data_IF_823810097440
#
_entry.id   IF_823810097440
#
_cell.length_a   1.000
_cell.length_b   1.000
_cell.length_c   1.000
_cell.angle_alpha   90.00
_cell.angle_beta   90.00
_cell.angle_gamma   90.00
#
_symmetry.space_group_name_H-M   'P 1'
#
loop_
_entity.id
_entity.type
_entity.pdbx_description
1 polymer ?
#
# COMPACT_ATOMS: atom_id res chain seq x y z
N UNK A 1 -15.26 -0.83 1.28
CA UNK A 1 -14.44 -0.69 0.62
C UNK A 1 -12.97 -1.36 1.37
N UNK A 2 -13.02 -0.26 2.44
CA UNK A 2 -11.87 -0.57 3.24
C UNK A 2 -12.57 -1.61 4.85
N UNK A 3 -13.44 -1.37 5.16
CA UNK A 3 -14.16 -2.64 5.81
C UNK A 3 -14.42 -3.88 5.05
N UNK A 4 -14.42 -3.87 3.91
CA UNK A 4 -14.57 -5.15 3.80
C UNK A 4 -12.88 -5.64 2.86
N UNK A 5 -11.82 -5.12 2.76
CA UNK A 5 -10.79 -4.86 2.90
C UNK A 5 -10.36 -6.12 4.64
N UNK A 6 -10.11 -5.12 5.29
CA UNK A 6 -10.02 -5.52 6.58
C UNK A 6 -10.97 -6.71 6.95
N UNK A 7 -12.51 -6.92 6.90
CA UNK A 7 -12.90 -8.52 6.73
C UNK A 7 -12.34 -9.87 5.89
N UNK A 8 -12.22 -9.54 4.83
CA UNK A 8 -11.36 -10.24 3.60
C UNK A 8 -10.00 -10.57 4.01
N UNK A 9 -9.03 -10.04 4.66
CA UNK A 9 -7.76 -10.25 5.55
C UNK A 9 -8.30 -10.87 6.76
N UNK A 10 -8.78 -10.79 7.66
CA UNK A 10 -9.42 -11.57 8.66
C UNK A 10 -9.44 -12.85 8.12
N UNK A 11 -10.55 -12.94 7.24
CA UNK A 11 -11.20 -14.43 7.10
C UNK A 11 -10.03 -15.17 6.28
N UNK A 12 -9.09 -14.40 5.78
CA UNK A 12 -8.15 -15.06 5.45
C UNK A 12 -7.02 -15.67 6.55
N UNK A 13 -6.74 -14.84 7.14
CA UNK A 13 -5.70 -15.28 7.67
C UNK A 13 -6.90 -16.45 9.00
N UNK A 14 -7.90 -16.27 9.24
CA UNK A 14 -8.38 -17.66 9.72
C UNK A 14 -8.72 -18.39 8.97
N UNK A 15 -8.62 -18.37 8.04
CA UNK A 15 -8.82 -19.85 7.36
C UNK A 15 -7.45 -20.36 7.55
N UNK A 16 -6.13 -19.53 7.35
CA UNK A 16 -4.50 -19.97 7.51
C UNK A 16 -4.68 -20.63 8.57
N UNK A 17 -5.28 -20.00 10.14
CA UNK A 17 -4.71 -20.80 11.03
C UNK A 17 -5.59 -22.09 11.07
N UNK A 18 -7.00 -21.88 10.83
CA UNK A 18 -7.62 -23.23 10.65
C UNK A 18 -6.78 -24.75 9.96
N UNK A 19 -5.92 -24.08 8.51
CA UNK A 19 -5.49 -24.89 7.75
C UNK A 19 -3.98 -25.62 8.75
N UNK A 20 -3.35 -24.39 9.50
CA UNK A 20 -2.12 -25.21 9.99
C UNK A 20 -3.22 -26.04 10.88
N UNK A 21 -4.30 -25.85 11.97
CA UNK A 21 -4.59 -26.41 13.32
C UNK A 21 -5.09 -28.14 12.68
N UNK A 22 -5.40 -28.23 11.55
CA UNK A 22 -5.75 -29.51 10.79
C UNK A 22 -4.71 -30.21 10.65
N UNK A 23 -3.38 -29.07 10.02
CA UNK A 23 -2.37 -29.87 9.39
C UNK A 23 -1.39 -30.64 10.57
N UNK A 24 -1.60 -29.93 12.04
CA UNK A 24 -0.76 -30.51 13.33
C UNK A 24 -2.15 -31.41 13.59
N UNK A 25 -3.30 -31.79 13.50
CA UNK A 25 -4.12 -32.93 13.26
C UNK A 25 -3.83 -33.81 12.78
N UNK A 26 -3.50 -34.04 11.56
CA UNK A 26 -3.07 -34.86 10.20
C UNK A 26 -1.48 -35.38 10.95
N UNK A 27 -0.40 -34.08 11.29
CA UNK A 27 0.65 -34.72 11.53
C UNK A 27 0.55 -35.78 13.23
N UNK A 28 -0.64 -35.31 13.70
CA UNK A 28 -0.68 -36.45 14.95
C UNK A 28 -1.23 -38.07 14.31
N UNK A 29 -2.47 -37.68 13.30
CA UNK A 29 -2.29 -39.14 12.82
C UNK A 29 -0.71 -39.97 12.12
N UNK A 30 -0.52 -39.20 11.51
CA UNK A 30 0.72 -39.83 11.05
C UNK A 30 1.11 -40.34 12.01
N UNK A 31 2.13 -39.64 13.09
CA UNK A 31 2.35 -40.27 14.28
C UNK A 31 1.94 -41.59 15.18
N UNK A 32 0.31 -41.62 14.90
CA UNK A 32 0.34 -42.74 15.81
C UNK A 32 0.22 -43.99 14.13
N UNK A 33 0.39 -43.60 13.26
CA UNK A 33 0.74 -44.93 12.00
C UNK A 33 2.25 -45.14 12.21
N UNK A 34 2.87 -44.49 12.63
CA UNK A 34 4.31 -44.47 12.78
C UNK A 34 4.63 -45.15 13.76
N UNK A 35 4.30 -45.46 14.65
CA UNK A 35 4.12 -46.05 16.21
C UNK A 35 3.53 -47.44 15.77
N UNK A 36 2.95 -47.47 15.11
CA UNK A 36 2.02 -48.74 14.99
C UNK A 36 3.14 -49.60 13.54
N UNK A 37 3.93 -49.01 12.76
CA UNK A 37 4.97 -49.45 11.94
C UNK A 37 6.13 -50.04 12.93
N UNK A 38 6.89 -49.13 14.25
CA UNK A 38 7.62 -49.10 14.66
C UNK A 38 7.49 -50.39 15.57
N UNK A 39 6.17 -50.75 16.31
CA UNK A 39 5.61 -52.12 16.85
C UNK A 39 5.59 -53.14 16.16
N UNK A 40 5.46 -53.02 14.93
CA UNK A 40 5.85 -54.22 13.85
C UNK A 40 6.88 -54.85 13.70
N UNK A 41 8.08 -53.35 13.37
CA UNK A 41 9.30 -53.83 13.51
C UNK A 41 9.60 -54.51 14.61
N UNK A 42 9.11 -53.66 15.71
CA UNK A 42 9.68 -55.20 17.41
C UNK A 42 9.05 -55.92 16.90
N UNK A 43 7.77 -56.68 16.56
CA UNK A 43 7.81 -57.87 16.98
C UNK A 43 8.18 -58.69 15.54
N UNK A 44 9.15 -58.32 14.47
CA UNK A 44 9.25 -59.08 13.66
C UNK A 44 10.75 -59.40 13.92
N UNK A 45 11.40 -58.39 14.75
CA UNK A 45 12.58 -58.56 15.43
C UNK A 45 12.89 -60.06 16.27
N UNK A 46 11.35 -59.59 17.70
CA UNK A 46 11.31 -61.00 18.48
C UNK A 46 11.47 -62.23 17.42
N UNK A 47 10.88 -62.08 16.11
CA UNK A 47 10.32 -63.42 15.35
C UNK A 47 11.46 -63.83 14.77
N UNK A 48 12.79 -63.13 14.54
CA UNK A 48 13.97 -63.49 14.00
C UNK A 48 14.66 -63.84 14.53
N UNK A 49 14.70 -63.15 16.43
CA UNK A 49 15.35 -63.94 17.17
C UNK A 49 14.98 -64.80 17.56
N UNK A 50 14.02 -65.23 17.61
CA UNK A 50 13.57 -66.98 17.62
C UNK A 50 14.03 -67.73 16.58
N UNK A 51 13.96 -67.48 15.11
CA UNK A 51 14.48 -68.12 14.15
C UNK A 51 15.89 -68.37 14.25
N UNK A 52 16.46 -67.53 14.62
CA UNK A 52 18.06 -67.20 15.16
C UNK A 52 18.70 -68.21 16.90
N UNK A 53 17.85 -68.62 17.28
CA UNK A 53 17.57 -69.37 18.61
C UNK A 53 17.58 -70.61 17.57
N UNK A 54 16.47 -70.83 16.93
CA UNK A 54 15.78 -72.47 16.37
C UNK A 54 17.12 -72.72 15.66
N UNK A 55 17.87 -71.75 14.44
CA UNK A 55 18.80 -72.50 13.73
C UNK A 55 20.24 -72.53 14.37
N UNK A 56 20.50 -72.27 15.82
CA UNK A 56 21.45 -72.52 16.14
C UNK A 56 21.61 -73.79 17.01
N UNK A 57 19.86 -73.97 17.43
CA UNK A 57 19.74 -75.30 18.10
C UNK A 57 19.89 -76.60 16.83
N UNK A 58 19.26 -76.18 15.77
CA UNK A 58 19.77 -77.11 14.82
C UNK A 58 20.56 -77.36 14.30
N UNK A 59 21.68 -76.21 14.17
CA UNK A 59 23.44 -76.45 14.18
C UNK A 59 23.74 -77.55 15.25
N UNK A 60 23.57 -77.60 16.49
CA UNK A 60 24.12 -78.14 17.27
C UNK A 60 23.36 -79.58 17.01
N UNK A 61 22.45 -80.11 17.11
CA UNK A 61 21.69 -81.34 15.99
C UNK A 61 22.33 -82.10 15.10
N UNK A 62 22.34 -80.95 14.28
CA UNK A 62 23.32 -81.55 12.95
C UNK A 62 24.71 -81.72 13.40
N UNK A 63 25.50 -80.72 14.24
CA UNK A 63 26.78 -81.16 14.38
C UNK A 63 26.97 -82.66 15.52
N UNK A 64 25.56 -83.48 16.46
CA UNK A 64 25.56 -84.31 17.18
C UNK A 64 25.19 -85.50 15.96
N UNK A 65 24.32 -84.92 15.21
CA UNK A 65 24.29 -86.11 13.91
C UNK A 65 25.89 -86.44 13.50
N UNK A 66 26.76 -85.47 13.01
CA UNK A 66 27.81 -85.25 12.01
C UNK A 66 28.63 -86.49 12.73
N UNK A 67 29.23 -85.92 14.06
CA UNK A 67 29.66 -86.84 15.18
C UNK A 67 29.20 -88.18 15.10
N UNK A 68 27.97 -88.82 15.26
CA UNK A 68 27.48 -89.92 15.55
C UNK A 68 27.75 -90.56 14.05
N UNK A 69 27.60 -90.06 12.98
CA UNK A 69 27.98 -90.65 11.53
C UNK A 69 29.00 -91.29 11.24
N UNK A 70 30.33 -90.00 11.79
CA UNK A 70 31.85 -90.43 12.33
C UNK A 70 31.61 -91.51 12.92
N UNK A 71 31.01 -91.82 13.95
CA UNK A 71 31.55 -93.18 15.37
C UNK A 71 30.58 -94.37 14.24
N UNK A 72 29.89 -94.14 13.59
CA UNK A 72 29.07 -95.25 12.59
C UNK A 72 30.08 -95.71 11.75
N UNK A 73 31.10 -95.45 11.38
CA UNK A 73 32.26 -95.64 10.11
C UNK A 73 31.28 -95.96 8.57
N UNK A 74 31.39 -96.25 8.08
CA UNK A 74 30.94 -96.53 6.61
C UNK A 74 29.08 -96.69 5.98
N UNK A 75 29.20 -97.27 7.70
CA UNK A 75 27.75 -97.50 7.47
C UNK A 75 27.24 -95.64 7.69
N UNK A 76 27.18 -95.16 8.48
CA UNK A 76 27.10 -93.86 8.75
C UNK A 76 27.10 -93.06 7.60
N UNK A 77 28.32 -93.21 6.42
CA UNK A 77 28.03 -92.11 5.71
C UNK A 77 27.46 -91.28 4.80
N UNK A 78 26.44 -92.05 4.67
CA UNK A 78 25.09 -90.67 3.72
C UNK A 78 24.51 -90.00 5.08
N UNK A 79 24.28 -90.14 6.50
CA UNK A 79 24.05 -89.25 7.04
C UNK A 79 25.18 -88.39 7.57
N UNK A 80 26.27 -88.52 7.48
CA UNK A 80 27.13 -87.63 7.26
C UNK A 80 27.23 -86.46 6.70
N UNK A 81 26.71 -86.41 5.18
CA UNK A 81 26.79 -85.55 4.59
C UNK A 81 25.51 -85.17 4.50
N UNK A 82 24.00 -85.64 5.35
CA UNK A 82 22.64 -84.97 5.83
C UNK A 82 23.16 -84.15 6.44
N UNK A 83 24.08 -84.44 7.40
CA UNK A 83 24.26 -83.54 8.95
C UNK A 83 25.04 -82.22 8.43
N UNK A 84 26.01 -82.23 7.22
CA UNK A 84 26.86 -81.00 6.93
C UNK A 84 25.69 -79.99 5.87
N UNK A 85 25.21 -80.61 5.21
CA UNK A 85 24.11 -80.22 4.51
C UNK A 85 23.47 -79.22 5.45
N UNK A 86 22.36 -79.84 7.05
CA UNK A 86 21.70 -79.52 7.57
C UNK A 86 22.45 -78.25 8.12
N UNK A 87 23.91 -78.51 8.57
CA UNK A 87 24.52 -77.44 9.13
C UNK A 87 24.77 -76.18 8.49
N UNK A 88 25.19 -76.43 7.26
CA UNK A 88 24.94 -75.07 6.47
C UNK A 88 23.86 -74.24 6.40
N UNK A 89 22.64 -74.92 6.10
CA UNK A 89 21.43 -74.25 5.90
C UNK A 89 21.26 -73.93 7.26
N UNK A 90 21.73 -74.19 8.31
CA UNK A 90 21.33 -73.43 9.63
C UNK A 90 22.74 -72.55 10.00
N UNK A 91 23.46 -72.74 9.07
CA UNK A 91 24.52 -71.14 9.47
C UNK A 91 24.01 -69.97 8.63
N UNK A 92 23.42 -70.54 7.52
CA UNK A 92 22.92 -69.30 6.25
C UNK A 92 21.33 -68.66 6.92
N UNK A 93 20.62 -69.33 7.92
CA UNK A 93 19.37 -68.98 8.28
C UNK A 93 19.42 -67.74 9.10
N UNK A 94 20.98 -68.30 10.06
CA UNK A 94 21.49 -67.43 11.18
C UNK A 94 22.09 -66.14 10.60
N UNK A 95 22.55 -66.00 9.46
CA UNK A 95 23.09 -64.82 9.35
C UNK A 95 22.16 -64.08 8.13
N UNK A 96 20.85 -64.93 7.47
CA UNK A 96 19.64 -64.12 7.49
C UNK A 96 19.48 -63.43 8.21
N UNK A 97 18.74 -64.18 9.37
CA UNK A 97 18.21 -63.85 10.35
C UNK A 97 18.52 -62.43 10.92
N UNK A 98 20.02 -62.21 10.72
CA UNK A 98 20.48 -61.24 11.22
C UNK A 98 20.76 -59.87 10.47
N UNK A 99 20.73 -60.16 8.97
CA UNK A 99 20.58 -59.69 7.57
C UNK A 99 19.35 -58.56 7.80
N UNK A 100 18.59 -59.44 8.13
CA UNK A 100 17.04 -59.09 8.79
C UNK A 100 16.71 -58.11 9.78
N UNK A 101 17.54 -58.26 11.08
CA UNK A 101 17.59 -57.53 12.18
C UNK A 101 18.25 -56.53 11.89
N UNK A 102 19.15 -56.56 11.03
CA UNK A 102 19.76 -54.92 11.03
C UNK A 102 19.19 -54.23 9.88
N UNK A 103 18.19 -54.75 8.70
CA UNK A 103 17.32 -53.67 8.13
C UNK A 103 16.19 -53.36 8.66
N UNK A 104 15.47 -54.11 9.72
CA UNK A 104 14.44 -53.49 10.90
C UNK A 104 15.18 -52.49 12.24
N UNK A 105 16.13 -52.87 11.93
CA UNK A 105 16.79 -51.31 12.49
C UNK A 105 17.26 -50.13 11.86
N UNK A 106 17.54 -50.50 11.09
CA UNK A 106 17.45 -49.26 9.98
C UNK A 106 15.92 -48.87 9.86
N UNK A 107 14.92 -49.81 9.51
CA UNK A 107 13.38 -49.01 9.85
C UNK A 107 13.18 -48.25 10.75
N UNK A 108 13.53 -48.73 11.94
CA UNK A 108 12.87 -48.01 13.21
C UNK A 108 13.73 -46.72 13.15
N UNK A 109 15.24 -46.70 12.84
CA UNK A 109 15.34 -45.24 12.76
C UNK A 109 15.05 -44.52 12.16
N UNK A 110 14.51 -44.74 10.40
CA UNK A 110 13.63 -44.31 9.76
C UNK A 110 12.30 -43.50 10.48
N UNK A 111 11.93 -44.63 10.96
CA UNK A 111 10.37 -44.40 11.54
C UNK A 111 10.69 -42.92 12.83
N UNK A 112 11.88 -43.37 13.53
CA UNK A 112 11.92 -42.18 14.66
C UNK A 112 12.23 -40.73 13.75
N UNK A 113 12.95 -40.76 12.58
CA UNK A 113 13.84 -39.79 12.02
C UNK A 113 12.10 -38.97 11.74
N UNK A 114 11.11 -39.71 11.11
CA UNK A 114 9.75 -39.23 10.69
C UNK A 114 8.76 -38.56 11.21
N UNK A 115 8.73 -39.04 12.93
CA UNK A 115 8.21 -38.29 14.09
C UNK A 115 8.98 -37.60 14.72
N UNK A 116 10.16 -37.02 14.45
CA UNK A 116 10.99 -35.78 15.07
C UNK A 116 10.75 -34.96 13.67
N UNK A 117 10.61 -35.39 12.87
CA UNK A 117 10.31 -34.39 11.81
C UNK A 117 8.43 -34.06 11.64
N UNK A 118 7.60 -34.76 11.60
CA UNK A 118 6.50 -34.40 11.92
C UNK A 118 6.40 -33.29 12.94
N UNK A 119 6.84 -33.76 14.15
CA UNK A 119 6.87 -32.88 15.87
C UNK A 119 7.68 -31.19 15.54
N UNK A 120 8.36 -31.33 14.70
CA UNK A 120 8.70 -29.95 14.15
C UNK A 120 8.22 -29.43 13.19
N UNK A 121 7.53 -29.73 12.51
CA UNK A 121 6.58 -29.42 11.40
C UNK A 121 5.59 -28.73 12.22
N UNK A 122 4.80 -29.86 12.72
CA UNK A 122 3.78 -29.55 13.62
C UNK A 122 3.72 -28.06 14.74
N UNK A 123 4.86 -27.90 15.34
CA UNK A 123 4.86 -26.52 16.09
C UNK A 123 6.09 -25.61 15.38
N UNK A 124 6.38 -25.43 14.32
CA UNK A 124 6.77 -24.76 13.58
C UNK A 124 5.81 -24.12 12.65
N UNK A 125 5.08 -24.87 11.93
CA UNK A 125 3.74 -24.24 11.56
C UNK A 125 2.85 -23.44 12.66
N UNK A 126 2.64 -24.01 13.30
CA UNK A 126 1.73 -23.20 14.64
C UNK A 126 2.01 -21.97 15.03
N UNK A 127 3.29 -21.79 15.11
CA UNK A 127 4.01 -21.17 15.79
C UNK A 127 4.28 -19.84 14.49
N UNK A 128 4.43 -19.86 13.58
CA UNK A 128 4.64 -19.34 12.34
C UNK A 128 2.61 -18.45 12.04
N UNK A 129 1.77 -19.25 11.96
CA UNK A 129 0.42 -18.92 11.98
C UNK A 129 0.18 -17.81 12.90
N UNK A 130 0.18 -18.20 14.00
CA UNK A 130 -0.17 -17.42 15.75
C UNK A 130 0.78 -15.99 15.08
N UNK A 131 1.78 -16.04 15.15
CA UNK A 131 2.77 -14.42 15.35
C UNK A 131 1.96 -13.94 13.75
N UNK A 132 2.05 -14.40 12.36
CA UNK A 132 1.35 -13.96 11.28
C UNK A 132 -0.11 -13.24 11.52
N UNK A 133 -1.25 -14.03 12.47
CA UNK A 133 -2.03 -13.42 12.75
C UNK A 133 -1.78 -12.57 13.35
N UNK A 134 -1.38 -12.33 14.82
CA UNK A 134 -0.90 -11.03 15.51
C UNK A 134 -0.59 -9.94 14.60
N UNK A 135 0.67 -10.09 13.78
CA UNK A 135 0.98 -9.14 12.61
C UNK A 135 0.49 -8.53 11.87
N UNK A 136 -0.58 -9.62 11.30
CA UNK A 136 -1.99 -8.80 10.59
C UNK A 136 -3.31 -7.91 11.31
N UNK A 137 -3.12 -8.43 12.60
CA UNK A 137 -4.26 -7.30 13.33
C UNK A 137 -3.14 -6.23 13.33
N UNK A 138 -1.91 -6.01 14.21
CA UNK A 138 -1.22 -5.07 13.98
C UNK A 138 -1.57 -4.20 12.98
N UNK A 139 -1.33 -4.88 11.68
CA UNK A 139 -1.60 -3.91 10.53
C UNK A 139 -2.86 -3.46 10.41
N UNK A 140 -3.55 -4.03 10.49
CA UNK A 140 -5.12 -3.89 10.44
C UNK A 140 -6.06 -2.42 11.20
N UNK A 141 -5.16 -2.23 12.77
CA UNK A 141 -5.43 -1.68 13.62
C UNK A 141 -4.36 0.02 13.18
N UNK A 142 -3.05 -0.37 12.83
CA UNK A 142 -2.61 0.69 11.65
C UNK A 142 -2.83 1.40 10.86
N UNK A 143 -3.56 0.29 9.68
CA UNK A 143 -4.38 0.98 8.58
C UNK A 143 -5.51 1.26 9.03
N UNK A 144 -6.71 1.11 10.03
CA UNK A 144 -7.68 2.46 10.46
C UNK A 144 -7.31 3.38 10.60
N UNK A 145 -6.24 3.22 11.33
CA UNK A 145 -6.09 4.80 12.16
C UNK A 145 -5.31 5.85 10.65
N UNK A 146 -4.67 5.22 9.99
CA UNK A 146 -4.18 5.94 8.76
C UNK A 146 -5.48 6.29 8.18
N UNK A 147 -6.42 5.28 7.87
CA UNK A 147 -7.93 5.58 7.14
C UNK A 147 -8.70 6.59 7.86
N UNK A 148 -8.43 7.02 9.60
CA UNK A 148 -9.37 7.86 10.02
C UNK A 148 -8.85 9.08 9.54
N UNK A 149 -7.34 9.51 9.62
CA UNK A 149 -6.52 10.68 9.44
C UNK A 149 -6.70 11.24 7.87
N UNK A 150 -6.73 9.92 7.16
CA UNK A 150 -7.23 10.69 5.35
C UNK A 150 -8.22 10.96 5.12
N UNK A 151 -9.22 10.71 6.11
CA UNK A 151 -10.61 10.98 6.08
C UNK A 151 -11.03 12.77 6.74
N UNK A 152 -10.42 12.53 7.66
CA UNK A 152 -9.97 14.46 8.47
C UNK A 152 -9.14 14.73 7.86
N UNK A 153 -8.34 14.76 6.69
CA UNK A 153 -7.14 15.60 5.63
C UNK A 153 -8.06 15.81 4.59
N UNK A 154 -8.91 14.86 4.03
CA UNK A 154 -10.21 15.37 3.02
C UNK A 154 -10.76 16.10 3.91
N UNK A 155 -11.36 16.28 4.46
CA UNK A 155 -12.66 17.18 5.33
C UNK A 155 -12.07 18.78 5.21
N UNK A 156 -10.14 18.50 5.80
CA UNK A 156 -9.80 20.05 6.10
C UNK A 156 -9.71 20.59 4.36
N UNK A 157 -9.17 19.53 3.40
CA UNK A 157 -9.01 19.72 1.99
C UNK A 157 -10.62 20.26 1.51
N UNK A 158 -11.66 20.18 1.67
CA UNK A 158 -12.78 20.51 1.48
C UNK A 158 -13.36 22.09 1.84
N UNK A 159 -12.86 22.01 3.26
CA UNK A 159 -13.07 23.50 4.00
C UNK A 159 -12.60 24.53 3.51
N UNK A 160 -11.01 24.08 2.90
CA UNK A 160 -10.01 24.64 2.65
C UNK A 160 -10.39 25.30 1.22
N UNK A 161 -10.77 24.69 0.40
CA UNK A 161 -11.30 24.26 -1.20
C UNK A 161 -12.87 25.78 -1.05
N UNK A 162 -13.63 25.41 -0.19
CA UNK A 162 -14.74 27.07 -0.01
C UNK A 162 -13.89 27.81 0.24
N UNK A 163 -12.99 28.08 1.42
CA UNK A 163 -12.66 29.88 1.43
C UNK A 163 -12.00 29.72 0.77
N UNK A 164 -11.22 29.11 0.01
CA UNK A 164 -10.40 29.70 -1.14
C UNK A 164 -11.50 29.81 -2.42
N UNK A 165 -12.48 29.53 -2.91
CA UNK A 165 -13.34 29.71 -3.42
C UNK A 165 -14.32 31.24 -3.23
N UNK A 166 -14.39 31.63 -1.88
CA UNK A 166 -14.79 32.76 -1.44
C UNK A 166 -14.02 33.70 -1.68
N UNK A 167 -12.35 33.44 -1.39
CA UNK A 167 -11.50 34.55 -1.57
C UNK A 167 -10.85 34.90 -2.99
N UNK A 168 -11.09 34.08 -3.43
CA UNK A 168 -10.94 34.36 -5.81
C UNK A 168 -12.53 35.43 -5.87
N UNK A 169 -13.70 35.10 -5.05
CA UNK A 169 -14.48 35.86 -5.63
C UNK A 169 -14.63 37.28 -4.69
N UNK A 170 -13.89 37.41 -4.14
CA UNK A 170 -13.71 38.56 -3.26
C UNK A 170 -12.52 39.47 -4.41
N UNK A 171 -11.72 38.87 -4.82
CA UNK A 171 -10.59 38.94 -5.52
C UNK A 171 -11.12 39.62 -6.89
N UNK A 172 -11.93 38.47 -7.46
CA UNK A 172 -12.66 39.34 -8.79
C UNK A 172 -13.55 40.55 -8.58
N UNK A 173 -14.45 40.64 -7.53
CA UNK A 173 -14.80 41.69 -7.40
C UNK A 173 -13.87 42.95 -6.94
N UNK A 174 -13.12 43.01 -6.11
CA UNK A 174 -11.78 43.78 -5.93
C UNK A 174 -11.37 44.36 -7.29
N UNK A 175 -10.71 43.52 -8.18
CA UNK A 175 -10.48 43.87 -9.60
C UNK A 175 -11.05 44.55 -10.59
N UNK A 176 -12.91 44.29 -10.31
CA UNK A 176 -13.79 45.08 -11.37
C UNK A 176 -13.77 46.48 -10.16
N UNK A 177 -13.82 47.02 -8.79
CA UNK A 177 -13.40 48.03 -8.38
C UNK A 177 -12.29 48.69 -8.93
N UNK A 178 -10.93 48.03 -8.57
CA UNK A 178 -10.25 48.95 -9.18
C UNK A 178 -10.11 49.26 -10.65
N UNK A 179 -10.71 48.80 -11.77
CA UNK A 179 -10.80 49.04 -12.83
C UNK A 179 -11.49 50.18 -13.03
N UNK A 180 -12.45 50.44 -11.98
CA UNK A 180 -14.12 51.44 -12.17
C UNK A 180 -13.38 52.40 -11.89
N UNK A 181 -12.34 52.39 -10.86
CA UNK A 181 -11.81 53.68 -10.20
C UNK A 181 -10.42 54.32 -11.02
N UNK A 182 -9.48 53.26 -11.93
CA UNK A 182 -8.47 53.75 -12.77
C UNK A 182 -9.41 54.43 -13.72
N UNK A 183 -10.56 54.11 -14.55
CA UNK A 183 -11.58 54.85 -14.82
C UNK A 183 -11.83 56.36 -14.85
N UNK A 184 -12.73 56.27 -13.55
CA UNK A 184 -13.08 57.38 -12.89
C UNK A 184 -12.05 58.60 -13.25
N UNK A 185 -10.65 57.90 -11.96
CA UNK A 185 -9.42 58.76 -12.02
C UNK A 185 -9.10 59.23 -13.36
N UNK A 186 -9.35 58.55 -14.38
CA UNK A 186 -8.77 58.87 -16.28
C UNK A 186 -10.00 60.16 -16.56
N UNK A 187 -11.00 59.72 -16.18
CA UNK A 187 -11.95 61.23 -16.53
C UNK A 187 -11.63 62.55 -15.73
N UNK A 188 -11.79 61.95 -14.33
CA UNK A 188 -11.27 63.57 -13.55
C UNK A 188 -9.81 64.36 -13.88
N UNK A 189 -9.06 63.46 -14.48
CA UNK A 189 -7.89 63.93 -15.11
C UNK A 189 -8.04 64.38 -16.10
N UNK A 190 -8.63 64.28 -17.38
CA UNK A 190 -9.21 64.88 -18.31
C UNK A 190 -9.85 66.14 -18.04
N UNK A 191 -10.50 66.23 -16.78
CA UNK A 191 -11.42 67.27 -16.69
C UNK A 191 -11.04 68.60 -16.13
N UNK A 192 -9.96 67.90 -15.32
CA UNK A 192 -9.00 69.12 -14.74
C UNK A 192 -7.97 69.29 -15.93
N UNK A 193 -7.59 68.71 -16.54
CA UNK A 193 -6.52 69.12 -17.78
C UNK A 193 -7.48 70.26 -18.73
N UNK A 194 -8.63 70.12 -18.78
CA UNK A 194 -9.48 71.12 -19.25
C UNK A 194 -9.67 72.06 -18.51
N UNK A 195 -10.02 72.04 -17.33
CA UNK A 195 -9.83 73.07 -16.43
C UNK A 195 -8.83 73.89 -16.70
N UNK A 196 -7.64 73.29 -16.62
CA UNK A 196 -6.55 73.85 -16.12
C UNK A 196 -6.02 74.96 -17.57
N UNK A 197 -6.75 74.51 -18.73
CA UNK A 197 -6.65 75.18 -19.79
C UNK A 197 -7.65 76.65 -20.22
N UNK A 198 -8.86 76.02 -19.14
CA UNK A 198 -9.96 77.46 -19.78
C UNK A 198 -9.24 78.19 -18.73
N UNK A 199 -8.53 78.29 -17.47
CA UNK A 199 -7.46 79.17 -16.22
C UNK A 199 -6.82 79.93 -17.07
N UNK A 200 -6.16 78.91 -18.71
CA UNK A 200 -4.51 79.63 -18.49
C UNK A 200 -5.55 81.08 -19.82
N UNK A 201 -6.22 80.32 -20.47
CA UNK A 201 -7.21 81.32 -21.38
C UNK A 201 -7.46 82.68 -20.69
N UNK A 202 -8.42 82.24 -19.52
CA UNK A 202 -8.83 83.54 -18.89
C UNK A 202 -7.95 84.37 -18.62
N UNK A 203 -6.39 83.96 -18.47
CA UNK A 203 -5.79 84.70 -17.87
C UNK A 203 -4.88 85.59 -18.94
N UNK A 204 -4.87 84.85 -20.03
CA UNK A 204 -4.93 85.52 -21.48
C UNK A 204 -5.46 86.53 -21.91
N UNK A 205 -6.81 86.18 -21.34
CA UNK A 205 -8.00 87.44 -21.62
C UNK A 205 -7.40 88.00 -20.75
N UNK A 206 -6.90 88.40 -19.32
CA UNK A 206 -6.63 89.26 -18.40
C UNK A 206 -5.86 89.84 -18.86
N UNK A 207 -4.94 89.49 -19.56
CA UNK A 207 -3.63 90.01 -20.28
C UNK A 207 -3.75 91.19 -21.66
N UNK A 208 -4.99 90.45 -22.15
CA UNK A 208 -4.93 90.99 -23.13
C UNK A 208 -5.61 92.44 -22.85
N UNK A 209 -6.85 92.15 -22.02
CA UNK A 209 -7.35 93.64 -21.59
C UNK A 209 -6.83 94.63 -21.08
N UNK A 210 -5.26 94.03 -19.66
CA UNK A 210 -4.11 95.07 -19.76
C UNK A 210 -3.60 95.80 -20.53
N UNK A 211 -3.18 94.80 -21.35
CA UNK A 211 -2.60 95.71 -22.99
C UNK A 211 -3.17 96.87 -23.81
N UNK A 212 -4.29 96.40 -23.62
CA UNK A 212 -5.28 97.64 -24.53
C UNK A 212 -5.31 98.72 -23.55
N UNK A 213 -5.03 98.76 -22.05
CA UNK A 213 -5.01 99.62 -21.43
C UNK A 213 -3.85 101.02 -21.31
N UNK A 214 -2.77 100.26 -22.50
CA UNK A 214 -1.80 100.93 -22.61
C UNK A 214 -1.09 100.90 -24.21
N UNK A 215 -1.70 100.52 -24.90
CA UNK A 215 -1.58 100.31 -26.56
C UNK A 215 -2.73 101.70 -27.37
N UNK A 216 -2.66 102.18 -28.17
CA UNK A 216 -3.74 102.91 -29.01
C UNK A 216 -3.86 102.00 -30.31
N UNK A 217 -3.76 100.83 -30.35
CA UNK A 217 -4.62 100.34 -31.40
C UNK A 217 -5.94 99.16 -31.27
N UNK A 218 -7.14 100.10 -30.74
CA UNK A 218 -8.23 99.20 -30.06
C UNK A 218 -8.90 97.58 -31.28
N UNK A 219 -8.11 97.79 -32.53
CA UNK A 219 -8.26 96.43 -33.39
C UNK A 219 -7.59 95.47 -33.36
N UNK A 220 -6.15 95.35 -32.78
CA UNK A 220 -5.58 94.18 -32.10
C UNK A 220 -6.13 94.02 -30.98
N UNK A 221 -6.05 94.65 -30.18
CA UNK A 221 -6.91 94.60 -28.50
C UNK A 221 -8.19 93.68 -28.90
N UNK A 222 -9.11 94.22 -29.69
CA UNK A 222 -10.19 93.39 -30.30
C UNK A 222 -9.91 91.86 -30.51
N UNK A 223 -9.06 92.02 -31.05
CA UNK A 223 -8.70 90.41 -32.06
C UNK A 223 -7.84 89.92 -31.11
N UNK A 224 -7.31 89.86 -29.87
CA UNK A 224 -6.87 89.11 -29.39
C UNK A 224 -7.97 88.64 -28.30
N UNK A 225 -8.81 89.69 -28.06
CA UNK A 225 -10.18 89.20 -26.95
C UNK A 225 -10.99 88.50 -27.61
N UNK A 226 -11.24 88.53 -28.86
CA UNK A 226 -11.97 87.55 -29.64
C UNK A 226 -11.06 86.02 -30.20
N UNK A 227 -9.91 86.05 -29.64
CA UNK A 227 -9.12 84.98 -29.68
C UNK A 227 -9.18 83.99 -28.50
N UNK A 228 -8.60 84.86 -27.80
CA UNK A 228 -8.67 84.32 -26.21
C UNK A 228 -10.17 83.72 -25.69
N UNK A 229 -11.02 84.44 -26.09
CA UNK A 229 -12.39 83.99 -26.02
C UNK A 229 -13.47 82.82 -26.53
N UNK A 230 -12.72 82.67 -27.65
CA UNK A 230 -12.78 81.63 -29.04
C UNK A 230 -12.17 80.45 -28.07
N UNK A 231 -10.67 80.71 -27.80
CA UNK A 231 -10.37 79.27 -27.08
C UNK A 231 -10.61 79.15 -25.42
N UNK A 232 -10.99 80.12 -24.95
CA UNK A 232 -12.53 79.67 -23.37
C UNK A 232 -13.65 79.02 -23.68
N UNK A 233 -14.08 79.07 -25.50
CA UNK A 233 -15.47 78.63 -25.41
C UNK A 233 -14.90 77.10 -25.83
N UNK A 234 -13.96 76.78 -26.69
CA UNK A 234 -13.60 75.61 -27.30
C UNK A 234 -13.34 74.61 -25.76
N UNK A 235 -12.03 74.91 -24.52
CA UNK A 235 -11.58 74.43 -23.85
C UNK A 235 -13.27 74.12 -23.05
N UNK A 236 -14.45 75.00 -22.69
CA UNK A 236 -15.27 74.62 -22.01
C UNK A 236 -16.26 74.17 -23.03
N UNK A 237 -16.34 73.72 -24.32
CA UNK A 237 -17.16 72.57 -24.89
C UNK A 237 -16.46 71.19 -24.57
N UNK A 238 -14.94 71.58 -24.83
CA UNK A 238 -14.94 70.05 -23.96
C UNK A 238 -14.91 69.42 -22.71
N UNK A 239 -14.70 70.15 -22.35
CA UNK A 239 -15.16 69.66 -20.56
C UNK A 239 -16.59 69.66 -20.78
N UNK A 240 -17.76 70.09 -21.17
CA UNK A 240 -18.64 69.74 -20.86
C UNK A 240 -19.16 68.07 -21.23
N UNK A 241 -18.48 67.91 -22.56
CA UNK A 241 -18.69 66.51 -23.40
C UNK A 241 -17.59 65.89 -22.05
N UNK A 242 -16.67 66.08 -21.79
CA UNK A 242 -16.02 65.30 -20.66
C UNK A 242 -17.01 65.26 -19.30
N UNK A 243 -17.87 66.18 -19.38
CA UNK A 243 -18.62 66.22 -18.16
C UNK A 243 -19.48 65.31 -18.30
N UNK A 244 -20.24 64.89 -19.58
CA UNK A 244 -21.79 64.26 -19.80
C UNK A 244 -21.47 62.71 -20.08
N UNK A 245 -19.81 62.37 -20.49
CA UNK A 245 -19.78 61.21 -20.59
C UNK A 245 -19.01 60.14 -19.52
N UNK A 246 -20.00 60.36 -18.39
CA UNK A 246 -19.44 59.70 -17.38
C UNK A 246 -19.73 58.14 -17.45
N UNK A 247 -18.73 57.29 -17.16
CA UNK A 247 -18.66 56.15 -17.90
C UNK A 247 -19.52 54.75 -17.40
N UNK A 248 -19.38 55.11 -15.45
CA UNK A 248 -19.92 54.66 -14.25
C UNK A 248 -21.76 55.14 -14.18
N UNK A 249 -22.64 55.21 -14.98
CA UNK A 249 -23.55 55.22 -14.94
C UNK A 249 -24.13 54.01 -15.55
N UNK A 250 -24.50 53.26 -14.47
CA UNK A 250 -25.68 52.60 -14.41
C UNK A 250 -25.10 51.10 -14.77
N UNK A 251 -24.98 50.22 -14.02
CA UNK A 251 -25.57 48.63 -13.82
C UNK A 251 -25.19 48.42 -12.77
N UNK A 252 -26.26 48.37 -12.04
CA UNK A 252 -26.60 47.23 -10.40
C UNK A 252 -25.33 46.43 -10.74
N UNK A 253 -24.20 46.27 -9.78
CA UNK A 253 -23.91 44.59 -9.33
C UNK A 253 -24.64 44.07 -8.33
N UNK A 254 -25.47 43.41 -8.92
CA UNK A 254 -26.29 42.49 -8.40
C UNK A 254 -25.41 41.02 -8.04
N UNK A 255 -24.91 40.77 -6.67
CA UNK A 255 -24.12 39.78 -6.19
C UNK A 255 -24.50 38.34 -7.04
N UNK A 256 -25.05 38.04 -8.30
CA UNK A 256 -25.82 36.76 -8.31
C UNK A 256 -25.67 36.39 -9.74
N UNK A 257 -25.19 36.82 -10.57
CA UNK A 257 -24.81 36.01 -12.23
C UNK A 257 -23.86 35.82 -12.76
N UNK A 258 -22.88 34.86 -11.79
CA UNK A 258 -21.82 34.27 -11.97
C UNK A 258 -21.99 32.73 -12.31
N UNK A 259 -22.54 32.50 -13.08
CA UNK A 259 -22.83 31.23 -13.69
C UNK A 259 -21.47 30.64 -14.50
N UNK A 260 -20.65 29.64 -13.16
CA UNK A 260 -18.82 29.51 -13.89
C UNK A 260 -19.37 28.28 -15.00
N UNK A 261 -18.90 28.42 -16.05
CA UNK A 261 -18.62 26.97 -17.03
C UNK A 261 -17.45 26.54 -16.62
#
# INVERSE_FOLDING_TARGET
RFDEFVRNTSDVMQRVVDSVVNNSKLGMELVELTDSIAQRARDVQGILSEIGSIAKQTNLLALNAAIEAARAGEAGRGFAVVADEVRDLSARTTQFSQQINGLMQGMQGSVQQTEDAIQRMASQDMTFALESKQRVEEIILTMEAQNRTRIEAVGQLGSAAQEMEGRVNVAITALQFQDMVSQLIGHVRKRVEALDGVVRHLGGLGDALRLDAVSSDARAAVDSLRQETAKIASSLRVLTTETNNNPVGQRAMTQGDIELF
#
